data_IF_236578615396
#
_entry.id   IF_236578615396
#
_cell.length_a   1.000
_cell.length_b   1.000
_cell.length_c   1.000
_cell.angle_alpha   90.00
_cell.angle_beta   90.00
_cell.angle_gamma   90.00
#
_symmetry.space_group_name_H-M   'P 1'
#
loop_
_entity.id
_entity.type
_entity.pdbx_description
1 polymer ?
#
# COMPACT_ATOMS: atom_id res chain seq x y z
N UNK A 1 29.74 59.70 -18.49
CA UNK A 1 28.67 60.15 -19.61
C UNK A 1 28.06 58.92 -20.21
N UNK A 2 26.33 59.96 -19.88
CA UNK A 2 25.30 59.30 -20.34
C UNK A 2 24.81 57.94 -19.68
N UNK A 3 23.62 57.51 -18.86
CA UNK A 3 22.61 58.47 -18.52
C UNK A 3 21.33 56.97 -19.16
N UNK A 4 20.22 56.89 -18.23
CA UNK A 4 19.36 56.19 -18.50
C UNK A 4 18.84 55.18 -17.27
N UNK A 5 17.65 54.80 -16.57
CA UNK A 5 16.86 56.19 -16.85
C UNK A 5 15.65 55.66 -15.22
N UNK A 6 14.77 56.20 -14.54
CA UNK A 6 13.73 56.00 -13.78
C UNK A 6 13.15 55.79 -14.65
N UNK A 7 12.68 53.82 -14.36
CA UNK A 7 11.15 53.87 -14.25
C UNK A 7 10.42 53.79 -12.77
N UNK A 8 9.60 54.60 -12.29
CA UNK A 8 8.89 53.98 -11.46
C UNK A 8 7.41 52.98 -11.62
N UNK A 9 7.58 51.99 -10.89
CA UNK A 9 6.16 51.37 -11.04
C UNK A 9 5.77 51.42 -9.53
N UNK A 10 4.67 52.26 -8.73
CA UNK A 10 3.77 52.27 -7.84
C UNK A 10 3.08 50.80 -7.64
N UNK A 11 2.19 50.41 -6.50
CA UNK A 11 1.37 49.41 -6.36
C UNK A 11 1.84 48.47 -5.85
N UNK A 12 2.15 47.88 -4.93
CA UNK A 12 0.58 47.33 -3.99
C UNK A 12 1.62 46.95 -2.80
N UNK A 13 0.76 47.94 -1.85
CA UNK A 13 0.93 48.20 -0.56
C UNK A 13 -0.41 47.31 0.11
N UNK A 14 -0.57 46.34 1.03
CA UNK A 14 -1.80 46.13 1.72
C UNK A 14 -1.29 44.41 2.14
N UNK A 15 -1.95 44.44 4.04
CA UNK A 15 -1.74 43.45 4.31
C UNK A 15 -0.82 42.38 4.97
N UNK A 16 0.10 42.51 5.44
CA UNK A 16 0.30 42.19 6.84
C UNK A 16 1.52 42.98 8.03
N UNK A 17 1.27 43.35 9.12
CA UNK A 17 2.19 43.77 9.87
C UNK A 17 2.07 42.31 11.07
N UNK A 18 3.49 42.15 11.38
CA UNK A 18 3.19 41.59 13.00
C UNK A 18 3.93 40.81 12.74
N UNK A 19 5.27 39.94 13.82
CA UNK A 19 5.99 39.05 14.24
C UNK A 19 7.08 38.87 13.10
N UNK A 20 8.21 38.83 13.22
CA UNK A 20 8.95 39.27 14.84
C UNK A 20 10.14 39.36 14.45
N UNK A 21 11.08 40.35 15.39
CA UNK A 21 12.18 41.07 15.66
C UNK A 21 12.91 39.77 16.19
N UNK A 22 14.37 39.98 15.73
CA UNK A 22 15.45 39.06 17.05
C UNK A 22 15.99 38.04 16.30
N UNK A 23 17.08 37.77 15.39
CA UNK A 23 18.11 36.82 15.83
C UNK A 23 19.14 37.10 14.96
N UNK A 24 20.47 37.27 14.97
CA UNK A 24 21.70 37.19 14.40
C UNK A 24 22.61 37.17 13.62
N UNK A 25 23.45 37.90 13.43
CA UNK A 25 24.88 37.99 12.56
C UNK A 25 25.31 36.79 12.20
N UNK A 26 25.50 36.72 10.23
CA UNK A 26 26.88 36.52 10.16
C UNK A 26 26.80 36.89 8.31
N UNK A 27 28.09 37.80 8.51
CA UNK A 27 28.53 37.92 6.80
C UNK A 27 28.25 36.56 6.01
N UNK A 28 27.46 36.45 5.13
CA UNK A 28 27.96 36.05 3.93
C UNK A 28 28.40 36.83 2.53
N UNK A 29 29.38 36.57 1.91
CA UNK A 29 30.39 37.18 1.42
C UNK A 29 29.99 36.41 0.13
N UNK A 30 29.03 37.15 -1.19
CA UNK A 30 28.95 36.48 -2.34
C UNK A 30 29.28 37.10 -3.61
N UNK A 31 30.11 36.39 -4.39
CA UNK A 31 30.86 36.55 -6.00
C UNK A 31 29.66 36.06 -6.59
N UNK A 32 28.89 37.43 -7.45
CA UNK A 32 28.39 36.95 -8.42
C UNK A 32 29.43 36.22 -10.05
N UNK A 33 28.70 35.65 -10.24
CA UNK A 33 28.74 35.50 -11.93
C UNK A 33 27.49 35.67 -12.77
N UNK A 34 27.91 36.41 -13.96
CA UNK A 34 27.18 36.70 -14.71
C UNK A 34 26.82 36.32 -15.88
N UNK A 35 25.73 35.37 -15.84
CA UNK A 35 25.22 34.97 -17.30
C UNK A 35 23.66 34.53 -16.94
N UNK A 36 22.74 35.27 -18.00
CA UNK A 36 21.73 35.26 -18.16
C UNK A 36 20.19 35.73 -17.35
N UNK A 37 19.09 36.28 -17.80
CA UNK A 37 18.28 36.89 -17.19
C UNK A 37 17.82 36.33 -16.07
N UNK A 38 17.79 36.58 -14.56
CA UNK A 38 17.23 36.47 -13.60
C UNK A 38 17.18 37.29 -12.79
N UNK A 39 16.01 38.05 -12.41
CA UNK A 39 16.14 39.05 -11.11
C UNK A 39 16.05 38.09 -9.65
N UNK A 40 17.23 38.15 -8.89
CA UNK A 40 16.49 37.31 -7.58
C UNK A 40 16.58 38.30 -6.68
N UNK A 41 15.21 37.95 -6.12
CA UNK A 41 14.92 38.97 -4.71
C UNK A 41 15.31 37.83 -3.73
N UNK A 42 15.70 38.15 -2.83
CA UNK A 42 16.95 37.25 -1.64
C UNK A 42 15.82 38.41 -0.25
N UNK A 43 15.09 37.17 0.47
CA UNK A 43 14.35 37.81 1.58
C UNK A 43 14.74 36.45 2.59
N UNK A 44 14.50 36.75 3.62
CA UNK A 44 15.29 35.45 4.64
C UNK A 44 14.47 34.58 5.14
N UNK A 45 14.40 33.04 5.04
CA UNK A 45 14.35 31.71 5.84
C UNK A 45 12.99 31.24 5.51
N UNK A 46 12.59 29.92 5.33
CA UNK A 46 11.78 29.34 5.21
C UNK A 46 10.91 29.48 4.41
N UNK A 47 10.77 29.75 3.42
CA UNK A 47 10.03 29.75 2.18
C UNK A 47 10.32 28.42 1.02
N UNK A 48 8.99 27.57 0.56
CA UNK A 48 8.93 27.12 -0.33
C UNK A 48 9.27 27.65 -1.58
N UNK A 49 10.14 27.74 -2.57
CA UNK A 49 9.77 28.22 -4.27
C UNK A 49 9.56 27.41 -5.00
N UNK A 50 8.12 27.28 -5.52
CA UNK A 50 7.79 26.69 -6.66
C UNK A 50 8.08 27.70 -8.00
N UNK A 51 9.30 27.69 -8.71
CA UNK A 51 8.89 28.40 -9.89
C UNK A 51 8.40 27.51 -11.38
N UNK A 52 8.12 28.52 -11.74
CA UNK A 52 6.93 27.98 -13.37
C UNK A 52 8.00 28.08 -14.44
N UNK A 53 9.24 27.46 -14.78
CA UNK A 53 10.00 27.10 -15.87
C UNK A 53 9.31 27.71 -17.19
N UNK A 54 8.90 28.58 -17.44
CA UNK A 54 8.81 28.76 -19.23
C UNK A 54 9.58 28.02 -20.10
N UNK A 55 9.06 26.86 -20.47
CA UNK A 55 10.37 26.79 -21.77
C UNK A 55 9.81 27.47 -23.35
N UNK A 56 11.01 27.66 -23.98
CA UNK A 56 10.63 27.50 -25.37
C UNK A 56 9.59 26.33 -26.32
N UNK A 57 8.80 27.15 -27.23
CA UNK A 57 7.60 26.98 -27.75
C UNK A 57 8.09 25.55 -28.41
N UNK A 58 7.78 24.82 -27.78
CA UNK A 58 7.64 23.17 -28.20
C UNK A 58 7.24 21.99 -27.86
N UNK A 59 5.66 22.28 -27.38
CA UNK A 59 4.71 21.20 -27.42
C UNK A 59 4.93 19.87 -25.97
N UNK A 60 4.88 20.44 -24.99
CA UNK A 60 4.85 19.27 -23.87
C UNK A 60 4.58 20.40 -22.52
N UNK A 61 3.28 19.69 -21.97
CA UNK A 61 3.14 19.94 -21.00
C UNK A 61 4.05 21.01 -19.67
N UNK A 62 3.61 21.46 -18.54
CA UNK A 62 4.89 22.31 -18.08
C UNK A 62 4.79 21.34 -16.10
N UNK A 63 6.52 20.77 -16.58
CA UNK A 63 6.64 20.68 -15.52
C UNK A 63 7.10 21.17 -14.25
N UNK A 64 6.16 21.30 -12.92
CA UNK A 64 6.43 21.77 -11.84
C UNK A 64 7.15 21.33 -11.15
N UNK A 65 8.46 21.70 -11.11
CA UNK A 65 9.96 21.41 -10.17
C UNK A 65 9.88 22.05 -8.95
N UNK A 66 9.40 21.35 -7.64
CA UNK A 66 9.90 21.61 -6.47
C UNK A 66 11.43 21.62 -5.99
N UNK A 67 12.10 22.36 -5.40
CA UNK A 67 13.57 22.20 -5.02
C UNK A 67 13.23 22.69 -3.54
N UNK A 68 13.02 21.96 -2.21
CA UNK A 68 13.57 22.12 -1.38
C UNK A 68 14.95 21.93 -0.36
N UNK A 69 15.59 23.21 -0.34
CA UNK A 69 16.58 23.27 0.21
C UNK A 69 16.71 23.46 1.48
N UNK A 70 17.60 22.53 2.03
CA UNK A 70 17.40 22.27 3.52
C UNK A 70 19.00 22.88 3.40
N UNK A 71 19.32 23.71 4.42
CA UNK A 71 20.86 24.06 4.57
C UNK A 71 21.24 23.32 5.32
N UNK A 72 22.50 22.57 5.25
CA UNK A 72 23.54 22.05 5.93
C UNK A 72 24.32 21.03 5.17
N UNK A 73 23.42 19.99 4.29
CA UNK A 73 24.48 18.48 3.84
C UNK A 73 24.63 18.55 2.33
N UNK A 74 25.58 18.88 1.41
CA UNK A 74 25.76 19.06 0.26
C UNK A 74 24.99 17.30 -0.23
N UNK A 75 23.73 16.94 -0.05
CA UNK A 75 23.77 16.13 -1.50
C UNK A 75 23.69 16.11 -2.61
N UNK A 76 24.15 15.47 -3.75
CA UNK A 76 24.23 15.59 -4.90
C UNK A 76 22.83 15.43 -5.21
N UNK A 77 22.30 16.44 -5.92
CA UNK A 77 20.74 16.36 -6.66
C UNK A 77 21.10 15.57 -7.77
N UNK A 78 19.99 13.91 -8.17
CA UNK A 78 19.71 13.53 -9.21
C UNK A 78 18.69 13.99 -9.97
N UNK A 79 18.62 14.47 -11.19
CA UNK A 79 17.65 14.53 -11.63
C UNK A 79 16.11 13.69 -11.50
N UNK A 80 14.97 14.16 -10.53
CA UNK A 80 14.07 12.44 -10.73
C UNK A 80 13.24 13.13 -11.62
N UNK A 81 13.61 11.82 -12.49
CA UNK A 81 12.83 11.28 -13.43
C UNK A 81 12.00 10.46 -12.51
N UNK A 82 10.49 10.84 -12.15
CA UNK A 82 9.60 9.85 -11.61
C UNK A 82 10.42 8.55 -10.60
N UNK A 83 11.20 9.02 -9.85
CA UNK A 83 11.31 7.87 -9.02
C UNK A 83 9.89 7.44 -8.16
N UNK A 84 9.61 6.17 -8.64
CA UNK A 84 8.20 5.60 -7.61
C UNK A 84 8.96 5.27 -6.18
N UNK A 85 8.06 5.62 -5.55
CA UNK A 85 8.58 5.78 -3.98
C UNK A 85 8.62 4.21 -3.26
N UNK A 86 10.08 4.15 -3.30
CA UNK A 86 10.60 2.65 -2.11
C UNK A 86 9.12 2.30 -1.41
N UNK A 87 9.00 0.94 -1.08
CA UNK A 87 8.19 -0.09 -0.55
C UNK A 87 8.59 0.50 0.91
N UNK A 88 7.93 0.60 2.00
CA UNK A 88 8.00 1.24 3.51
C UNK A 88 8.61 0.56 3.86
N UNK A 89 9.60 0.99 5.02
CA UNK A 89 10.06 -0.31 6.22
C UNK A 89 9.09 -0.47 7.25
N UNK A 90 9.14 -1.19 7.85
CA UNK A 90 7.98 -2.43 8.49
C UNK A 90 8.05 -1.74 9.56
N UNK A 91 7.15 -1.33 9.84
CA UNK A 91 6.82 -0.25 11.37
C UNK A 91 6.20 -1.41 12.11
N UNK A 92 6.49 -2.14 13.39
CA UNK A 92 5.52 -3.34 13.95
C UNK A 92 5.01 -2.45 14.84
N UNK A 93 4.06 -2.82 15.30
CA UNK A 93 2.76 -2.66 16.56
C UNK A 93 4.20 -2.95 17.68
N UNK A 94 4.63 -2.81 18.70
CA UNK A 94 5.18 -3.28 19.75
C UNK A 94 3.83 -3.10 20.98
N UNK A 95 4.36 -4.18 22.13
CA UNK A 95 3.59 -3.97 23.00
C UNK A 95 3.81 -2.98 24.01
N UNK A 96 3.19 -2.06 24.34
CA UNK A 96 3.80 -1.24 25.22
C UNK A 96 3.13 -1.13 26.38
N UNK A 97 4.52 -1.10 27.75
CA UNK A 97 3.88 -1.62 28.91
C UNK A 97 2.32 -1.01 29.23
N UNK A 98 1.67 -1.56 29.83
CA UNK A 98 0.02 -1.39 30.05
C UNK A 98 -0.88 -0.98 28.85
N UNK A 99 -0.40 -0.98 27.43
CA UNK A 99 -1.80 -0.93 26.40
C UNK A 99 -2.10 -2.27 26.44
N UNK A 100 -3.65 -2.05 26.68
CA UNK A 100 -4.28 -3.17 26.47
C UNK A 100 -5.33 -3.49 24.93
N UNK A 101 -4.81 -4.16 24.37
CA UNK A 101 -5.49 -5.01 23.05
C UNK A 101 -6.22 -5.81 22.69
N UNK A 102 -7.52 -5.78 21.41
CA UNK A 102 -8.56 -6.95 21.69
C UNK A 102 -8.04 -7.29 20.18
N UNK A 103 -7.79 -8.55 20.00
CA UNK A 103 -7.97 -9.01 18.57
C UNK A 103 -8.98 -9.39 18.01
N UNK A 104 -9.38 -9.35 17.11
CA UNK A 104 -10.82 -9.40 16.51
C UNK A 104 -10.07 -10.05 14.54
N UNK A 105 -10.17 -11.26 14.72
CA UNK A 105 -10.16 -11.82 13.47
C UNK A 105 -11.44 -11.27 12.06
N UNK A 106 -10.51 -11.04 11.04
CA UNK A 106 -11.73 -10.59 10.31
C UNK A 106 -11.08 -11.31 8.59
N UNK A 107 -11.88 -10.44 7.84
CA UNK A 107 -12.09 -11.19 6.55
C UNK A 107 -12.85 -10.82 5.55
N UNK A 108 -12.48 -10.24 4.22
CA UNK A 108 -13.12 -9.74 3.30
C UNK A 108 -13.57 -10.65 1.79
N UNK A 109 -14.77 -10.57 1.11
CA UNK A 109 -15.32 -10.83 0.44
C UNK A 109 -15.19 -9.77 -0.45
N UNK A 110 -14.36 -9.78 -2.04
CA UNK A 110 -14.31 -8.90 -2.61
C UNK A 110 -14.85 -9.22 -4.04
N UNK A 111 -14.82 -8.22 -4.99
CA UNK A 111 -15.18 -8.37 -6.53
C UNK A 111 -14.42 -8.85 -7.32
N UNK A 112 -13.01 -9.04 -6.94
CA UNK A 112 -11.77 -9.77 -7.59
C UNK A 112 -10.41 -9.87 -6.66
N UNK A 113 -9.49 -9.81 -7.11
CA UNK A 113 -7.90 -10.13 -6.30
C UNK A 113 -7.09 -8.75 -6.87
N UNK A 114 -7.65 -7.74 -7.05
CA UNK A 114 -6.97 -6.38 -7.85
C UNK A 114 -7.04 -5.20 -6.49
N UNK A 115 -6.27 -4.49 -6.34
CA UNK A 115 -6.53 -3.32 -5.32
C UNK A 115 -7.87 -2.05 -5.67
N UNK A 116 -8.10 -2.31 -7.35
CA UNK A 116 -9.16 -2.22 -7.67
C UNK A 116 -10.80 -2.18 -7.25
N UNK A 117 -10.18 -3.27 -6.71
CA UNK A 117 -11.79 -4.83 -6.37
C UNK A 117 -12.46 -3.62 -5.19
N UNK A 118 -13.67 -4.12 -5.17
CA UNK A 118 -14.33 -3.78 -4.11
C UNK A 118 -15.18 -4.80 -3.14
N UNK A 119 -15.19 -4.11 -1.98
CA UNK A 119 -15.62 -5.11 -0.82
C UNK A 119 -17.16 -5.63 -1.03
N UNK A 120 -17.15 -7.19 -1.18
CA UNK A 120 -18.95 -7.58 -1.15
C UNK A 120 -19.15 -8.24 0.04
N UNK A 121 -18.37 -8.51 1.16
CA UNK A 121 -18.55 -8.82 2.32
C UNK A 121 -17.85 -8.42 3.27
N UNK A 122 -17.81 -8.18 4.54
CA UNK A 122 -17.20 -7.55 5.39
C UNK A 122 -17.63 -8.58 6.79
N UNK A 123 -16.97 -9.73 7.06
CA UNK A 123 -16.56 -10.50 8.36
C UNK A 123 -16.13 -10.02 9.36
N UNK A 124 -16.67 -10.71 10.45
CA UNK A 124 -15.33 -10.07 11.96
C UNK A 124 -16.35 -11.16 13.17
N UNK A 125 -15.25 -11.69 13.74
CA UNK A 125 -15.53 -12.53 15.21
C UNK A 125 -14.36 -11.90 16.17
N UNK A 126 -14.23 -12.04 17.46
CA UNK A 126 -13.90 -11.85 18.36
C UNK A 126 -13.81 -13.26 19.36
N UNK A 127 -15.03 -13.80 19.02
CA UNK A 127 -15.30 -15.38 19.72
C UNK A 127 -16.38 -16.22 18.51
N UNK A 128 -17.12 -17.60 19.26
CA UNK A 128 -17.95 -18.05 18.19
C UNK A 128 -19.52 -17.38 18.49
N UNK A 129 -19.38 -16.23 19.34
CA UNK A 129 -20.99 -15.59 19.84
C UNK A 129 -20.84 -14.08 19.31
N UNK A 130 -19.69 -13.51 19.02
CA UNK A 130 -19.67 -11.94 18.87
C UNK A 130 -19.10 -12.22 17.28
N UNK A 131 -19.89 -12.03 16.61
CA UNK A 131 -19.44 -11.90 14.98
C UNK A 131 -20.47 -10.32 14.74
N UNK A 132 -19.51 -10.10 13.56
CA UNK A 132 -20.31 -9.38 12.64
C UNK A 132 -20.13 -10.05 11.19
N UNK A 133 -21.10 -9.19 10.49
CA UNK A 133 -21.37 -9.65 8.80
C UNK A 133 -22.46 -8.74 8.42
N UNK A 134 -21.17 -8.61 7.23
CA UNK A 134 -22.42 -7.04 5.98
C UNK A 134 -22.19 -7.34 4.87
N UNK A 135 -23.09 -7.74 4.02
CA UNK A 135 -22.86 -7.41 2.70
C UNK A 135 -23.15 -6.39 2.09
N UNK A 136 -22.09 -6.03 0.98
CA UNK A 136 -22.23 -4.74 0.70
C UNK A 136 -22.46 -4.84 -1.05
N UNK A 137 -23.09 -3.92 -1.09
CA UNK A 137 -23.32 -3.84 -2.94
C UNK A 137 -22.23 -2.61 -3.62
N UNK A 138 -21.41 -3.72 -4.26
CA UNK A 138 -19.96 -2.69 -4.49
C UNK A 138 -20.85 -1.63 -6.19
N UNK A 139 -19.90 -0.75 -5.90
CA UNK A 139 -20.62 0.72 -7.23
C UNK A 139 -20.53 0.16 -8.44
N UNK A 140 -19.37 -0.58 -8.82
CA UNK A 140 -19.24 -1.46 -10.08
C UNK A 140 -20.94 -2.05 -10.67
N UNK A 141 -21.36 -2.28 -9.41
CA UNK A 141 -22.25 -3.42 -9.86
C UNK A 141 -22.36 -4.71 -10.45
N UNK A 142 -20.98 -4.69 -10.33
CA UNK A 142 -20.37 -5.98 -11.01
C UNK A 142 -19.09 -7.25 -9.86
N UNK A 143 -19.22 -8.60 -9.66
CA UNK A 143 -18.40 -9.15 -9.50
C UNK A 143 -17.69 -9.93 -10.65
N UNK A 144 -15.88 -10.45 -10.48
CA UNK A 144 -15.92 -10.94 -11.51
C UNK A 144 -16.02 -12.22 -11.56
N UNK A 145 -16.41 -13.23 -12.54
CA UNK A 145 -17.20 -14.19 -13.18
C UNK A 145 -16.43 -15.30 -11.80
N UNK A 146 -15.02 -15.25 -12.52
CA UNK A 146 -13.89 -16.09 -11.02
C UNK A 146 -14.50 -16.17 -9.55
N UNK A 147 -14.78 -14.78 -9.29
CA UNK A 147 -14.82 -14.55 -7.69
C UNK A 147 -16.39 -14.66 -7.60
N UNK A 148 -16.89 -14.98 -7.99
CA UNK A 148 -18.56 -15.10 -7.96
C UNK A 148 -19.25 -16.68 -7.84
N UNK A 149 -17.90 -17.43 -7.78
CA UNK A 149 -17.99 -18.36 -8.27
C UNK A 149 -17.35 -18.85 -6.85
N UNK A 150 -16.41 -18.21 -6.32
CA UNK A 150 -15.41 -18.57 -5.36
C UNK A 150 -16.68 -18.31 -4.41
N UNK A 151 -16.90 -16.67 -4.11
CA UNK A 151 -17.45 -16.26 -2.86
C UNK A 151 -18.98 -16.66 -3.04
N UNK A 152 -19.68 -17.05 -4.11
CA UNK A 152 -21.20 -17.38 -4.26
C UNK A 152 -21.45 -16.39 -3.89
N UNK A 153 -21.18 -15.12 -4.53
CA UNK A 153 -22.22 -14.53 -4.31
C UNK A 153 -21.97 -13.28 -6.06
N UNK A 154 -23.07 -12.73 -6.03
CA UNK A 154 -23.52 -11.70 -7.40
C UNK A 154 -24.12 -10.77 -6.74
N UNK A 155 -24.19 -9.77 -8.07
CA UNK A 155 -25.33 -8.91 -8.24
C UNK A 155 -26.28 -9.09 -8.80
N UNK A 156 -27.39 -9.02 -8.10
CA UNK A 156 -28.88 -9.43 -9.05
C UNK A 156 -28.77 -8.44 -10.07
N UNK A 157 -29.66 -8.71 -11.27
CA UNK A 157 -29.85 -7.97 -12.36
C UNK A 157 -31.02 -7.33 -12.07
N UNK A 158 -30.88 -6.17 -12.23
CA UNK A 158 -32.08 -5.13 -12.48
C UNK A 158 -32.41 -4.78 -11.18
N UNK A 159 -31.83 -5.24 -9.89
CA UNK A 159 -32.06 -4.79 -8.44
C UNK A 159 -30.67 -4.22 -7.61
N UNK A 160 -31.43 -3.53 -6.92
CA UNK A 160 -29.93 -2.85 -5.55
C UNK A 160 -29.99 -4.17 -4.45
N UNK A 161 -29.23 -5.22 -4.92
CA UNK A 161 -29.18 -6.91 -4.43
C UNK A 161 -27.85 -7.41 -4.29
N UNK A 162 -27.74 -8.10 -3.39
CA UNK A 162 -26.75 -9.48 -3.83
C UNK A 162 -27.65 -10.80 -3.98
N UNK A 163 -27.24 -11.53 -5.03
CA UNK A 163 -27.73 -12.96 -4.36
C UNK A 163 -26.74 -14.08 -4.03
N UNK A 164 -27.35 -15.25 -3.07
CA UNK A 164 -26.36 -16.19 -2.66
C UNK A 164 -26.48 -16.83 -4.17
N UNK A 165 -25.17 -17.63 -4.63
CA UNK A 165 -25.60 -18.48 -5.44
C UNK A 165 -25.35 -19.94 -5.14
N UNK A 166 -25.37 -20.24 -4.04
CA UNK A 166 -25.65 -21.51 -3.67
C UNK A 166 -27.28 -21.99 -3.39
N UNK A 167 -27.61 -21.04 -3.35
CA UNK A 167 -29.38 -21.56 -2.83
C UNK A 167 -30.30 -20.48 -3.91
N UNK A 168 -29.98 -19.73 -4.17
CA UNK A 168 -30.46 -18.83 -5.68
C UNK A 168 -31.26 -17.74 -4.71
N UNK A 169 -30.88 -17.27 -3.47
CA UNK A 169 -31.36 -16.49 -2.81
C UNK A 169 -31.26 -14.88 -2.70
N UNK A 170 -32.09 -14.26 -2.64
CA UNK A 170 -31.75 -12.58 -2.57
C UNK A 170 -30.92 -12.45 -1.27
N UNK A 171 -29.64 -11.59 -1.25
CA UNK A 171 -29.00 -11.23 0.45
C UNK A 171 -29.32 -9.78 0.49
N UNK A 172 -29.51 -9.21 1.32
CA UNK A 172 -29.63 -8.31 2.21
C UNK A 172 -28.21 -7.46 2.18
N UNK A 173 -28.22 -6.38 1.51
CA UNK A 173 -26.78 -5.67 1.54
C UNK A 173 -27.02 -4.20 1.34
N UNK A 174 -26.34 -3.62 1.71
CA UNK A 174 -26.23 -2.04 1.83
C UNK A 174 -24.86 -1.73 1.13
N UNK A 175 -25.35 0.27 0.94
CA UNK A 175 -23.73 0.71 0.40
C UNK A 175 -22.84 0.59 1.49
N UNK A 176 -21.91 0.78 0.42
CA UNK A 176 -19.80 0.52 1.64
C UNK A 176 -20.09 1.53 2.44
N UNK A 177 -20.28 3.38 2.00
CA UNK A 177 -20.49 3.76 3.23
C UNK A 177 -21.46 3.13 4.74
N UNK A 178 -22.32 2.49 4.19
CA UNK A 178 -23.07 2.35 5.44
C UNK A 178 -22.56 0.80 6.23
N UNK A 179 -21.87 0.52 5.21
CA UNK A 179 -21.76 -0.88 5.95
C UNK A 179 -20.22 -0.61 6.26
N UNK A 180 -19.19 0.37 6.03
CA UNK A 180 -18.33 0.32 6.87
C UNK A 180 -18.48 1.49 8.26
N UNK A 181 -19.73 1.95 7.79
CA UNK A 181 -20.03 2.71 9.47
C UNK A 181 -20.78 1.60 10.41
N UNK A 182 -21.14 0.70 9.90
CA UNK A 182 -21.55 -0.27 10.88
C UNK A 182 -20.79 -0.97 10.89
N UNK A 183 -20.03 -1.40 10.47
CA UNK A 183 -18.09 -2.26 10.82
C UNK A 183 -17.49 -1.40 12.20
N UNK A 184 -17.35 -0.12 11.47
CA UNK A 184 -16.51 0.68 12.64
C UNK A 184 -17.23 0.39 13.65
N UNK A 185 -18.76 0.92 13.90
CA UNK A 185 -19.74 0.89 14.94
C UNK A 185 -19.71 -0.18 16.10
N UNK A 186 -19.63 -1.69 15.43
CA UNK A 186 -19.40 -3.24 15.49
C UNK A 186 -17.61 -2.94 16.16
N UNK A 187 -16.92 -2.50 15.79
CA UNK A 187 -15.73 -2.17 16.42
C UNK A 187 -15.66 -1.86 18.01
N UNK A 188 -16.38 -0.39 17.55
CA UNK A 188 -16.47 0.05 18.98
C UNK A 188 -17.40 -0.53 20.21
N UNK A 189 -18.11 -1.05 19.96
CA UNK A 189 -18.54 -2.13 20.83
C UNK A 189 -17.71 -3.36 21.10
N UNK A 190 -17.01 -3.92 20.47
CA UNK A 190 -16.48 -4.97 20.92
C UNK A 190 -15.25 -4.66 21.45
N UNK A 191 -14.66 -3.36 21.19
CA UNK A 191 -13.29 -3.01 22.00
C UNK A 191 -13.48 -3.27 23.57
N UNK A 192 -14.68 -2.43 23.97
CA UNK A 192 -15.22 -2.27 25.24
C UNK A 192 -14.24 -1.47 25.95
N UNK A 193 -13.31 -1.91 26.96
CA UNK A 193 -12.27 -0.50 27.94
C UNK A 193 -11.36 -0.66 27.70
N UNK A 194 -10.53 -1.67 26.56
CA UNK A 194 -9.14 -1.60 25.71
C UNK A 194 -9.12 -0.66 24.98
N UNK A 195 -7.74 -0.49 25.14
CA UNK A 195 -6.90 0.80 24.11
C UNK A 195 -7.01 0.90 23.02
N UNK A 196 -7.19 -0.04 22.34
CA UNK A 196 -7.13 -0.09 20.82
C UNK A 196 -7.68 -1.96 20.16
N UNK A 197 -7.82 -1.76 19.25
CA UNK A 197 -8.68 -3.39 18.35
C UNK A 197 -7.11 -3.63 17.02
N UNK A 198 -6.62 -4.87 17.19
CA UNK A 198 -5.60 -5.41 16.16
C UNK A 198 -6.52 -6.30 15.20
N UNK A 199 -6.84 -6.24 14.13
CA UNK A 199 -7.43 -6.86 12.94
C UNK A 199 -6.57 -7.81 12.50
N UNK A 200 -6.72 -8.99 12.45
CA UNK A 200 -5.96 -9.74 12.27
C UNK A 200 -6.92 -10.92 11.05
N UNK A 201 -6.27 -10.85 9.94
CA UNK A 201 -6.52 -11.73 8.68
C UNK A 201 -5.45 -12.51 8.26
N UNK A 202 -6.16 -13.61 7.56
CA UNK A 202 -5.06 -14.99 7.02
C UNK A 202 -4.55 -14.54 5.56
N UNK A 203 -3.28 -13.83 5.27
CA UNK A 203 -2.61 -13.68 3.70
C UNK A 203 -3.15 -12.17 3.55
N UNK A 204 -3.59 -11.19 4.22
CA UNK A 204 -4.50 -10.34 4.13
C UNK A 204 -3.89 -9.06 3.31
N UNK A 205 -2.17 -9.05 3.35
CA UNK A 205 -1.65 -7.97 3.56
C UNK A 205 -1.45 -7.55 1.92
N UNK A 206 -1.66 -8.39 0.78
CA UNK A 206 -1.83 -8.15 -0.19
C UNK A 206 -3.32 -7.84 -0.84
N UNK A 207 -4.33 -7.90 -0.41
CA UNK A 207 -5.47 -7.65 -0.26
C UNK A 207 -6.62 -7.24 0.12
N UNK A 208 -6.65 -7.65 1.25
CA UNK A 208 -8.00 -7.38 2.58
C UNK A 208 -7.32 -5.87 3.34
N UNK A 209 -6.25 -5.95 3.33
CA UNK A 209 -5.88 -4.68 3.93
C UNK A 209 -5.95 -3.83 3.24
N UNK A 210 -4.70 -3.44 2.20
CA UNK A 210 -5.45 -2.07 1.16
C UNK A 210 -6.58 -1.64 0.71
N UNK A 211 -7.26 -3.26 0.03
CA UNK A 211 -8.41 -2.48 0.09
C UNK A 211 -9.70 -2.23 0.90
N UNK A 212 -9.68 -2.53 2.21
CA UNK A 212 -10.22 -1.82 3.61
C UNK A 212 -9.84 -0.69 3.67
N UNK A 213 -8.66 -0.03 3.70
CA UNK A 213 -8.00 1.21 3.67
C UNK A 213 -8.31 2.04 2.37
N UNK A 214 -8.31 1.74 1.39
CA UNK A 214 -8.97 2.31 0.25
C UNK A 214 -10.65 2.28 0.14
N UNK A 215 -11.12 1.74 0.63
CA UNK A 215 -12.74 2.05 0.87
C UNK A 215 -13.26 3.04 2.22
N UNK A 216 -12.13 3.12 3.26
CA UNK A 216 -12.40 3.54 4.75
C UNK A 216 -11.89 5.52 4.05
N UNK A 217 -10.95 5.41 3.18
CA UNK A 217 -10.04 7.04 2.79
C UNK A 217 -11.56 7.14 1.89
N UNK A 218 -12.16 6.19 1.16
CA UNK A 218 -13.06 6.88 -0.03
C UNK A 218 -13.84 7.08 0.52
N UNK A 219 -14.50 6.61 1.64
CA UNK A 219 -15.75 7.08 2.20
C UNK A 219 -15.49 8.10 3.16
N UNK A 220 -14.31 8.58 3.63
CA UNK A 220 -13.89 9.27 4.83
C UNK A 220 -14.05 9.35 6.34
N UNK A 221 -13.65 7.61 6.25
CA UNK A 221 -13.95 6.74 7.56
C UNK A 221 -12.68 6.61 7.79
N UNK A 222 -11.35 7.08 7.39
CA UNK A 222 -10.04 6.88 8.01
C UNK A 222 -9.75 6.86 8.78
N UNK A 223 -10.23 8.40 9.24
CA UNK A 223 -9.70 9.23 11.09
C UNK A 223 -10.58 8.67 11.96
N UNK A 224 -11.65 8.09 11.68
CA UNK A 224 -12.33 7.37 12.99
C UNK A 224 -12.38 5.91 12.86
N UNK A 225 -11.66 5.41 12.05
CA UNK A 225 -10.85 4.21 11.74
C UNK A 225 -9.39 4.35 12.91
N UNK A 226 -8.88 5.01 12.60
CA UNK A 226 -7.17 5.24 13.28
C UNK A 226 -7.67 5.35 14.78
N UNK A 227 -8.59 5.76 15.37
CA UNK A 227 -9.10 6.14 16.77
C UNK A 227 -9.20 4.84 17.43
N UNK A 228 -9.39 3.35 16.58
CA UNK A 228 -10.72 2.24 16.59
C UNK A 228 -9.33 1.46 16.76
N UNK A 229 -8.87 1.08 15.70
CA UNK A 229 -7.78 0.13 15.25
C UNK A 229 -5.94 0.61 15.45
N UNK A 230 -5.19 0.02 15.93
CA UNK A 230 -3.95 0.28 16.54
C UNK A 230 -2.83 -0.66 15.78
N UNK A 231 -3.30 -1.56 14.81
CA UNK A 231 -2.91 -1.98 14.01
C UNK A 231 -3.44 -3.44 12.81
N UNK A 232 -2.55 -3.90 11.96
CA UNK A 232 -3.48 -5.20 11.21
C UNK A 232 -2.06 -6.30 11.79
N UNK A 233 -2.63 -7.66 11.86
CA UNK A 233 -1.60 -8.70 12.51
C UNK A 233 -2.31 -9.69 10.63
N UNK A 234 -1.28 -10.19 9.83
CA UNK A 234 -1.61 -10.91 9.48
C UNK A 234 -1.04 -12.30 9.78
N UNK A 235 -1.71 -13.31 9.85
CA UNK A 235 -1.55 -14.39 10.36
C UNK A 235 -0.83 -15.53 9.85
N UNK A 236 -0.94 -15.67 8.17
CA UNK A 236 -0.16 -16.04 6.98
C UNK A 236 1.32 -16.03 7.72
N UNK A 237 1.79 -15.12 8.28
CA UNK A 237 3.05 -14.72 8.48
C UNK A 237 3.58 -15.61 9.68
N UNK A 238 2.65 -15.74 10.08
CA UNK A 238 3.01 -16.96 11.86
C UNK A 238 3.04 -17.89 11.33
N UNK A 239 2.56 -18.64 10.40
CA UNK A 239 1.99 -20.26 10.54
C UNK A 239 3.03 -19.96 9.76
N UNK A 240 3.25 -19.47 8.83
CA UNK A 240 5.16 -19.58 7.57
C UNK A 240 6.18 -19.56 8.47
N UNK A 241 6.01 -18.84 9.53
CA UNK A 241 7.12 -18.78 10.42
C UNK A 241 7.31 -20.25 11.00
N UNK A 242 6.22 -20.78 11.99
CA UNK A 242 6.33 -21.29 13.06
C UNK A 242 6.07 -22.84 12.29
N UNK A 243 5.40 -23.17 11.14
CA UNK A 243 5.07 -24.39 10.79
C UNK A 243 5.92 -24.83 9.54
N UNK A 244 6.09 -25.82 9.05
CA UNK A 244 6.54 -26.82 8.10
C UNK A 244 5.77 -27.07 6.93
N UNK A 245 4.76 -26.92 6.59
CA UNK A 245 3.53 -27.83 6.13
C UNK A 245 3.45 -27.48 4.37
N UNK A 246 2.59 -28.42 3.78
CA UNK A 246 2.77 -27.77 2.16
C UNK A 246 1.65 -26.52 1.63
N UNK A 247 0.79 -27.04 2.13
CA UNK A 247 -0.53 -25.84 2.22
C UNK A 247 -0.50 -24.62 3.35
N UNK A 248 -0.56 -23.28 3.20
CA UNK A 248 -1.07 -22.64 4.72
C UNK A 248 -2.33 -21.28 4.21
N UNK A 249 -2.93 -22.38 3.27
CA UNK A 249 -4.17 -21.58 3.29
C UNK A 249 -4.95 -21.76 4.25
N UNK A 250 -5.83 -20.82 4.69
CA UNK A 250 -6.77 -21.10 6.01
C UNK A 250 -7.62 -22.27 6.27
N UNK A 251 -8.25 -22.53 5.00
CA UNK A 251 -9.32 -23.95 5.21
C UNK A 251 -7.34 -25.09 5.43
N UNK A 252 -7.01 -25.37 4.78
CA UNK A 252 -6.47 -26.64 4.92
C UNK A 252 -5.36 -26.53 6.57
N UNK A 253 -5.45 -25.02 6.96
CA UNK A 253 -4.90 -24.99 8.44
C UNK A 253 -6.12 -25.20 9.04
N UNK A 254 -7.19 -25.45 9.13
CA UNK A 254 -8.54 -25.75 9.93
C UNK A 254 -8.98 -27.15 9.43
N UNK A 255 -8.58 -27.41 8.71
CA UNK A 255 -8.27 -28.78 8.11
C UNK A 255 -7.51 -29.88 9.26
N UNK A 256 -6.49 -29.18 9.42
CA UNK A 256 -5.12 -29.47 10.01
C UNK A 256 -5.43 -29.60 11.86
N UNK A 257 -5.74 -28.46 12.37
CA UNK A 257 -5.82 -27.72 13.04
C UNK A 257 -7.54 -28.88 14.05
N UNK A 258 -8.38 -28.68 13.18
CA UNK A 258 -9.91 -29.05 13.71
C UNK A 258 -10.35 -30.25 13.42
N UNK A 259 -9.51 -30.92 12.22
CA UNK A 259 -9.75 -32.37 11.58
C UNK A 259 -10.87 -32.47 11.03
N UNK A 260 -11.35 -31.31 10.73
CA UNK A 260 -12.40 -31.61 9.19
C UNK A 260 -12.28 -30.37 8.81
N UNK A 261 -13.23 -30.50 7.33
CA UNK A 261 -12.87 -29.22 6.11
C UNK A 261 -14.21 -27.97 6.59
N UNK A 262 -13.92 -26.69 6.57
CA UNK A 262 -14.70 -25.62 6.77
C UNK A 262 -15.85 -25.89 5.54
N UNK A 263 -16.72 -25.49 6.60
CA UNK A 263 -18.54 -25.54 5.59
C UNK A 263 -18.27 -24.63 4.51
N UNK A 264 -18.20 -23.67 4.44
CA UNK A 264 -18.71 -22.44 3.68
C UNK A 264 -16.96 -21.30 3.40
N UNK A 265 -17.26 -20.95 2.30
CA UNK A 265 -16.79 -19.64 2.07
C UNK A 265 -17.25 -18.63 2.03
N UNK A 266 -17.26 -17.53 3.00
CA UNK A 266 -17.88 -16.58 3.55
C UNK A 266 -16.75 -15.46 4.63
N UNK A 267 -16.82 -14.21 4.00
CA UNK A 267 -16.25 -13.86 4.91
C UNK A 267 -16.85 -13.73 6.75
N UNK A 268 -17.51 -14.32 7.09
CA UNK A 268 -17.63 -14.19 8.76
C UNK A 268 -17.31 -15.72 9.11
N UNK A 269 -17.61 -16.68 8.26
CA UNK A 269 -17.05 -18.11 8.45
C UNK A 269 -15.14 -18.37 8.40
N UNK A 270 -14.70 -17.71 7.59
CA UNK A 270 -13.36 -17.35 7.51
C UNK A 270 -12.95 -16.60 8.71
N UNK A 271 -13.45 -15.57 9.01
CA UNK A 271 -13.15 -14.45 10.26
C UNK A 271 -13.14 -15.84 11.84
N UNK A 272 -14.03 -16.24 11.59
CA UNK A 272 -14.43 -17.16 12.95
C UNK A 272 -13.72 -18.47 12.81
N UNK A 273 -13.56 -18.95 11.28
CA UNK A 273 -12.94 -20.25 11.54
C UNK A 273 -11.02 -19.52 11.22
N UNK A 274 -10.77 -18.39 11.27
CA UNK A 274 -9.37 -18.32 11.82
C UNK A 274 -9.48 -17.65 13.53
N UNK A 275 -10.41 -16.95 13.70
CA UNK A 275 -10.46 -17.69 15.16
C UNK A 275 -10.37 -18.50 16.56
N UNK A 276 -10.90 -19.97 15.36
CA UNK A 276 -10.90 -21.07 16.34
C UNK A 276 -9.81 -21.55 15.68
N UNK A 277 -8.83 -21.35 14.85
CA UNK A 277 -7.24 -21.97 14.25
C UNK A 277 -6.51 -21.49 15.60
N UNK A 278 -6.67 -20.01 15.65
CA UNK A 278 -5.35 -19.30 16.71
C UNK A 278 -5.74 -19.20 18.01
N UNK A 279 -7.22 -19.34 18.43
CA UNK A 279 -7.40 -20.58 20.08
C UNK A 279 -6.62 -21.25 20.04
N UNK A 280 -6.86 -22.08 19.08
CA UNK A 280 -6.48 -23.74 19.23
C UNK A 280 -4.99 -23.50 19.36
N UNK A 281 -4.70 -22.87 18.30
CA UNK A 281 -3.11 -23.02 18.11
C UNK A 281 -2.42 -22.48 18.96
N UNK A 282 -2.79 -21.13 19.75
CA UNK A 282 -1.95 -20.55 21.27
C UNK A 282 -2.35 -21.16 22.48
N UNK A 283 -3.18 -22.28 21.91
CA UNK A 283 -3.93 -23.07 23.81
C UNK A 283 -4.36 -22.06 24.71
N UNK A 284 -5.32 -21.13 23.97
CA UNK A 284 -6.06 -19.74 24.72
C UNK A 284 -7.07 -19.47 24.48
N UNK A 285 -7.84 -19.33 25.42
CA UNK A 285 -9.47 -19.07 24.91
C UNK A 285 -9.76 -17.22 24.47
N UNK A 286 -8.55 -16.50 24.81
CA UNK A 286 -8.50 -14.98 24.37
C UNK A 286 -7.36 -14.86 23.71
N UNK A 287 -7.19 -13.99 22.99
CA UNK A 287 -6.53 -13.46 21.80
C UNK A 287 -5.90 -12.09 22.46
N UNK A 288 -4.55 -11.61 22.57
CA UNK A 288 -4.21 -10.82 22.95
C UNK A 288 -2.71 -10.41 22.17
N UNK A 289 -1.85 -9.60 22.33
CA UNK A 289 -0.77 -8.84 21.99
C UNK A 289 0.49 -9.14 22.69
N UNK A 290 0.08 -10.24 23.84
CA UNK A 290 1.15 -11.02 24.73
C UNK A 290 1.67 -12.13 23.97
N UNK A 291 0.98 -12.04 23.69
CA UNK A 291 1.29 -13.55 22.57
C UNK A 291 2.24 -13.22 21.20
N UNK A 292 3.42 -13.39 21.73
CA UNK A 292 5.01 -13.03 21.04
C UNK A 292 4.53 -13.00 19.29
N UNK A 293 4.09 -14.26 18.69
CA UNK A 293 3.48 -14.73 17.36
C UNK A 293 3.02 -13.32 16.73
N UNK A 294 1.81 -13.16 17.45
CA UNK A 294 0.95 -12.20 17.08
C UNK A 294 1.56 -10.60 16.73
N UNK A 295 2.45 -10.45 17.60
CA UNK A 295 3.45 -8.65 18.39
C UNK A 295 3.92 -9.19 17.02
N UNK A 296 4.78 -10.07 16.48
CA UNK A 296 5.73 -10.21 15.50
C UNK A 296 5.16 -9.81 14.01
N UNK A 297 4.18 -10.38 14.08
CA UNK A 297 3.22 -10.23 12.85
C UNK A 297 2.78 -8.67 12.72
N UNK A 298 2.16 -8.16 13.82
CA UNK A 298 1.52 -6.68 13.61
C UNK A 298 1.77 -5.60 13.23
N UNK A 299 1.66 -5.33 11.85
CA UNK A 299 1.75 -3.58 11.68
C UNK A 299 1.12 -2.90 12.26
N UNK A 300 2.02 -1.36 12.51
CA UNK A 300 1.21 -0.59 12.49
C UNK A 300 -0.07 0.41 11.50
N UNK A 301 -1.14 0.98 12.01
CA UNK A 301 -1.93 1.15 10.71
C UNK A 301 -1.47 2.45 9.93
N UNK A 302 -0.29 3.12 9.96
CA UNK A 302 0.18 3.86 9.21
C UNK A 302 1.37 3.15 8.58
N UNK A 303 1.68 1.92 9.12
CA UNK A 303 2.65 1.04 8.15
C UNK A 303 1.87 0.76 6.91
N UNK A 304 0.96 0.16 6.99
CA UNK A 304 -0.51 -0.31 6.22
C UNK A 304 -0.69 0.58 5.40
N UNK A 305 -1.25 2.33 6.02
CA UNK A 305 -1.36 3.19 4.56
C UNK A 305 -0.47 3.84 3.97
N UNK A 306 1.11 3.75 4.57
CA UNK A 306 2.29 3.85 3.78
C UNK A 306 2.02 2.86 2.59
N UNK A 307 2.18 1.43 3.08
CA UNK A 307 2.40 0.33 1.82
C UNK A 307 1.30 0.00 1.12
N UNK A 308 -0.18 0.32 1.34
CA UNK A 308 -1.17 0.51 0.31
C UNK A 308 -1.36 2.20 -0.50
N UNK A 309 -0.40 3.19 -0.03
CA UNK A 309 -0.40 3.71 -1.12
C UNK A 309 0.70 3.99 -1.46
N UNK A 310 1.90 3.21 -1.28
CA UNK A 310 2.99 2.40 -2.21
C UNK A 310 2.36 1.69 -3.29
N UNK A 311 1.63 0.56 -3.05
CA UNK A 311 1.28 -0.21 -3.61
C UNK A 311 0.26 0.43 -4.85
N UNK A 312 -0.89 1.49 -4.76
CA UNK A 312 -1.82 2.42 -5.30
C UNK A 312 -0.58 2.72 -6.59
N UNK A 313 0.61 3.55 -6.32
CA UNK A 313 1.65 3.76 -7.17
C UNK A 313 2.00 3.15 -7.72
N UNK A 314 2.39 2.04 -7.47
CA UNK A 314 3.13 1.12 -8.61
C UNK A 314 2.30 0.15 -9.22
N UNK A 315 1.00 0.03 -8.96
CA UNK A 315 -0.10 -1.07 -9.46
C UNK A 315 -0.15 -0.51 -11.24
N UNK A 316 -0.36 0.65 -11.51
CA UNK A 316 -0.38 1.24 -12.90
C UNK A 316 0.75 0.39 -13.94
N UNK A 317 2.25 0.18 -13.30
CA UNK A 317 3.48 -0.18 -13.78
C UNK A 317 3.20 -1.87 -14.37
N UNK A 318 2.13 -2.44 -12.75
CA UNK A 318 2.16 -3.64 -13.24
C UNK A 318 1.83 -4.41 -14.58
N UNK A 319 1.06 -3.87 -15.17
CA UNK A 319 0.42 -4.32 -16.41
C UNK A 319 1.53 -4.09 -17.54
N UNK A 320 2.27 -2.82 -17.85
CA UNK A 320 3.28 -2.67 -18.64
C UNK A 320 4.36 -3.77 -18.44
N UNK A 321 4.70 -4.27 -16.68
CA UNK A 321 5.90 -5.26 -17.00
C UNK A 321 5.31 -6.84 -17.43
N UNK A 322 4.67 -6.80 -17.30
CA UNK A 322 4.07 -7.96 -17.68
C UNK A 322 4.20 -8.72 -19.28
N UNK A 323 4.12 -7.75 -19.51
CA UNK A 323 4.84 -7.51 -20.98
C UNK A 323 5.88 -8.48 -21.36
N UNK A 324 7.28 -8.18 -20.00
CA UNK A 324 8.57 -9.07 -20.17
C UNK A 324 8.12 -10.43 -19.81
N UNK A 325 7.24 -10.81 -19.75
CA UNK A 325 6.71 -12.50 -19.44
C UNK A 325 5.39 -12.88 -20.44
N UNK A 326 5.37 -12.29 -21.53
CA UNK A 326 4.41 -12.75 -22.04
C UNK A 326 4.78 -13.70 -22.87
N UNK A 327 5.25 -13.58 -23.69
CA UNK A 327 6.60 -14.78 -24.42
C UNK A 327 6.63 -16.57 -23.17
N UNK A 328 6.77 -16.12 -22.05
CA UNK A 328 7.02 -17.34 -21.35
C UNK A 328 5.97 -18.40 -21.59
N UNK A 329 6.39 -19.75 -21.88
CA UNK A 329 6.08 -20.89 -21.96
C UNK A 329 6.11 -21.71 -20.54
N UNK A 330 6.04 -21.03 -19.70
CA UNK A 330 5.90 -21.09 -18.16
C UNK A 330 4.74 -21.84 -17.79
N UNK A 331 4.29 -23.05 -17.07
CA UNK A 331 3.26 -23.72 -16.32
C UNK A 331 2.76 -23.19 -15.19
N UNK A 332 2.54 -21.63 -15.18
CA UNK A 332 2.28 -21.06 -13.98
C UNK A 332 2.32 -19.59 -13.63
N UNK A 333 1.02 -18.99 -13.52
CA UNK A 333 1.69 -17.58 -13.46
C UNK A 333 2.00 -16.96 -12.27
N UNK A 334 2.18 -18.00 -11.30
CA UNK A 334 3.30 -17.68 -10.17
C UNK A 334 4.36 -16.72 -10.56
N UNK A 335 5.43 -17.43 -10.88
CA UNK A 335 6.81 -17.29 -11.72
C UNK A 335 6.90 -15.71 -12.30
N UNK A 336 6.06 -15.33 -13.02
CA UNK A 336 5.76 -13.98 -13.96
C UNK A 336 5.23 -13.26 -12.87
N UNK A 337 4.58 -13.17 -11.81
CA UNK A 337 4.12 -12.18 -10.67
C UNK A 337 5.22 -11.87 -9.88
N UNK A 338 6.03 -13.10 -9.65
CA UNK A 338 6.66 -12.97 -8.77
C UNK A 338 8.42 -11.92 -9.16
N UNK A 339 8.39 -12.35 -10.87
CA UNK A 339 9.53 -11.20 -11.87
C UNK A 339 8.74 -10.17 -11.12
N UNK A 340 7.61 -9.48 -11.70
CA UNK A 340 7.48 -8.38 -12.02
C UNK A 340 7.52 -7.51 -10.20
N UNK A 341 6.77 -8.22 -9.40
CA UNK A 341 6.89 -7.78 -7.99
C UNK A 341 8.01 -7.64 -7.56
N UNK A 342 9.34 -8.51 -7.91
CA UNK A 342 10.65 -7.68 -7.85
C UNK A 342 11.27 -6.24 -8.70
N UNK A 343 10.80 -6.32 -10.01
CA UNK A 343 10.70 -5.04 -10.63
C UNK A 343 10.25 -3.62 -10.00
N UNK A 344 9.20 -3.88 -9.48
CA UNK A 344 7.99 -3.23 -8.86
C UNK A 344 8.81 -2.91 -7.59
N UNK A 345 9.22 -3.59 -6.67
CA UNK A 345 9.63 -3.12 -5.84
C UNK A 345 10.85 -2.37 -5.44
N UNK A 346 11.71 -2.49 -6.61
CA UNK A 346 13.07 -2.00 -7.13
C UNK A 346 12.82 -0.53 -8.05
N UNK A 347 11.64 -0.23 -8.01
CA UNK A 347 11.29 1.35 -9.00
C UNK A 347 11.32 1.30 -10.04
N UNK A 348 11.57 0.26 -11.06
CA UNK A 348 11.60 -0.16 -12.40
C UNK A 348 9.77 -0.11 -12.76
N UNK A 349 9.61 0.45 -14.18
CA UNK A 349 8.86 0.19 -14.91
C UNK A 349 9.16 -0.08 -15.88
N UNK A 350 8.31 -0.83 -17.29
CA UNK A 350 8.99 -0.61 -18.89
C UNK A 350 9.74 0.10 -18.80
N UNK A 351 9.23 1.46 -18.90
CA UNK A 351 9.50 2.33 -19.66
C UNK A 351 11.32 2.75 -19.58
N UNK A 352 11.57 2.17 -18.22
CA UNK A 352 12.90 2.80 -17.62
C UNK A 352 14.09 1.74 -17.88
N UNK A 353 13.25 0.42 -17.75
CA UNK A 353 13.85 -0.94 -18.45
C UNK A 353 14.49 -0.88 -19.66
N UNK A 354 13.54 -0.40 -20.45
CA UNK A 354 13.78 0.16 -22.12
C UNK A 354 14.62 1.10 -22.40
N UNK A 355 14.94 2.06 -21.17
CA UNK A 355 15.69 3.04 -21.27
C UNK A 355 16.79 2.78 -21.43
N UNK A 356 16.59 2.07 -20.46
CA UNK A 356 18.41 1.68 -19.65
C UNK A 356 19.04 1.04 -20.18
N UNK A 357 18.43 -0.44 -20.74
CA UNK A 357 19.02 -1.43 -22.20
C UNK A 357 19.63 -0.23 -23.27
N UNK A 358 18.68 0.29 -23.90
CA UNK A 358 19.09 1.09 -24.80
C UNK A 358 20.62 2.26 -24.94
N UNK A 359 20.54 2.55 -23.98
CA UNK A 359 21.56 3.57 -23.03
C UNK A 359 23.71 2.29 -22.66
N UNK A 360 22.77 1.69 -22.06
CA UNK A 360 23.81 0.79 -21.93
C UNK A 360 24.20 -0.40 -22.38
N UNK A 361 23.52 -1.04 -23.15
CA UNK A 361 23.75 -2.23 -23.71
C UNK A 361 23.52 -3.75 -22.88
N UNK A 362 24.05 -4.47 -23.44
CA UNK A 362 23.60 -5.76 -22.55
C UNK A 362 24.49 -6.25 -21.23
N UNK A 363 25.87 -6.26 -21.12
CA UNK A 363 25.91 -6.56 -20.15
C UNK A 363 26.19 -5.60 -18.76
N UNK A 364 26.23 -4.58 -19.05
CA UNK A 364 26.26 -3.42 -18.50
C UNK A 364 24.74 -2.67 -17.68
N UNK A 365 23.79 -3.50 -18.59
CA UNK A 365 22.50 -3.23 -18.39
C UNK A 365 22.37 -4.18 -16.86
N UNK A 366 22.54 -5.57 -17.29
CA UNK A 366 22.59 -6.69 -16.62
C UNK A 366 23.02 -6.54 -14.94
N UNK A 367 24.09 -5.55 -15.14
CA UNK A 367 24.65 -6.00 -13.90
C UNK A 367 24.42 -4.95 -13.34
N UNK A 368 23.50 -3.78 -13.66
CA UNK A 368 22.97 -2.27 -12.82
C UNK A 368 21.97 -2.91 -12.65
N UNK A 369 21.03 -3.67 -13.44
CA UNK A 369 19.60 -4.27 -12.85
C UNK A 369 19.82 -5.34 -11.69
N UNK A 370 20.84 -5.98 -11.86
CA UNK A 370 21.11 -7.38 -10.55
C UNK A 370 21.66 -6.45 -9.79
N UNK A 371 22.15 -5.61 -9.64
CA UNK A 371 23.07 -4.92 -8.70
C UNK A 371 21.78 -3.89 -7.76
N UNK A 372 20.75 -3.40 -8.59
CA UNK A 372 19.43 -2.65 -8.24
C UNK A 372 18.66 -3.69 -7.75
N UNK A 373 18.37 -4.32 -7.56
CA UNK A 373 17.47 -5.51 -7.35
C UNK A 373 18.28 -5.82 -5.81
N UNK A 374 19.03 -6.51 -5.61
CA UNK A 374 20.48 -7.13 -4.98
C UNK A 374 20.12 -5.67 -3.52
N UNK A 375 20.20 -4.67 -3.82
CA UNK A 375 20.26 -3.14 -3.19
C UNK A 375 18.62 -3.25 -2.69
N UNK A 376 17.82 -2.90 -3.40
CA UNK A 376 16.07 -3.74 -2.63
C UNK A 376 15.81 -4.43 -1.82
N UNK A 377 16.73 -5.61 -2.05
CA UNK A 377 16.36 -6.72 -1.08
C UNK A 377 17.32 -6.39 -0.10
N UNK A 378 18.25 -6.08 0.34
CA UNK A 378 19.09 -5.75 1.17
C UNK A 378 18.34 -4.93 2.13
N UNK A 379 17.85 -3.78 1.18
CA UNK A 379 17.13 -2.57 2.32
C UNK A 379 15.67 -3.08 2.32
N UNK A 380 15.00 -3.47 1.57
CA UNK A 380 13.65 -3.05 1.70
C UNK A 380 12.96 -4.68 1.46
N UNK A 381 14.11 -5.94 1.43
CA UNK A 381 12.75 -6.76 1.54
C UNK A 381 12.25 -7.86 3.01
N UNK A 382 11.17 -7.46 2.56
CA UNK A 382 10.05 -7.61 3.86
C UNK A 382 9.28 -9.08 3.37
N UNK A 383 8.35 -9.01 4.49
CA UNK A 383 7.40 -10.00 4.04
C UNK A 383 6.10 -9.09 3.41
N UNK A 384 6.20 -7.72 3.41
CA UNK A 384 5.28 -7.03 2.30
C UNK A 384 5.18 -6.74 0.75
N UNK A 385 6.72 -6.91 0.52
CA UNK A 385 6.96 -7.00 -0.63
C UNK A 385 6.74 -8.62 -1.48
N UNK A 386 6.82 -9.49 -1.11
CA UNK A 386 6.91 -10.76 -1.87
C UNK A 386 7.79 -11.09 -2.84
N UNK A 387 9.23 -10.75 -2.40
CA UNK A 387 9.81 -11.02 -3.93
C UNK A 387 11.01 -11.80 -3.43
N UNK A 388 11.41 -12.36 -2.12
CA UNK A 388 11.97 -13.65 -1.63
C UNK A 388 11.65 -14.66 -2.63
N UNK A 389 10.88 -15.27 -3.34
CA UNK A 389 10.51 -16.36 -4.28
C UNK A 389 11.78 -16.07 -5.57
N UNK A 390 12.36 -15.13 -6.04
CA UNK A 390 13.34 -15.05 -6.89
C UNK A 390 14.83 -14.39 -6.61
N UNK A 391 15.59 -15.04 -6.98
CA UNK A 391 17.04 -14.00 -7.34
C UNK A 391 16.90 -13.09 -8.01
N UNK A 392 18.08 -11.96 -7.52
CA UNK A 392 18.38 -10.64 -7.94
C UNK A 392 18.28 -10.77 -9.35
N UNK A 393 19.65 -12.05 -9.76
CA UNK A 393 20.34 -12.92 -10.93
C UNK A 393 19.35 -13.10 -11.71
N UNK A 394 18.49 -14.30 -11.02
CA UNK A 394 17.40 -14.55 -12.19
C UNK A 394 16.12 -13.89 -12.78
N UNK A 395 16.18 -12.87 -12.34
CA UNK A 395 15.50 -11.73 -12.61
C UNK A 395 15.94 -10.86 -13.74
N UNK A 396 17.81 -10.34 -13.23
CA UNK A 396 18.28 -9.50 -13.81
C UNK A 396 18.71 -10.28 -15.22
N UNK A 397 18.53 -11.76 -15.37
CA UNK A 397 18.56 -12.52 -16.94
C UNK A 397 17.51 -12.84 -17.48
N UNK A 398 16.28 -12.90 -17.14
CA UNK A 398 15.17 -12.75 -17.34
C UNK A 398 14.27 -11.62 -18.67
N UNK A 399 15.06 -10.56 -17.65
CA UNK A 399 14.83 -9.45 -18.35
C UNK A 399 15.43 -8.76 -19.37
N UNK A 400 16.60 -9.23 -19.49
CA UNK A 400 18.37 -9.57 -20.60
C UNK A 400 17.07 -10.17 -21.52
N UNK A 401 17.01 -11.59 -21.21
CA UNK A 401 16.33 -12.28 -22.31
C UNK A 401 15.40 -11.64 -23.24
N UNK A 402 14.43 -10.85 -22.72
CA UNK A 402 13.05 -10.08 -23.57
C UNK A 402 13.68 -9.22 -24.25
N UNK A 403 14.50 -8.27 -23.61
CA UNK A 403 15.27 -6.95 -24.56
C UNK A 403 15.86 -7.76 -25.90
N UNK A 404 16.71 -8.62 -25.93
CA UNK A 404 17.27 -9.71 -27.08
C UNK A 404 16.77 -9.72 -27.94
N UNK A 405 15.33 -10.58 -28.08
CA UNK A 405 14.62 -10.76 -28.35
C UNK A 405 13.18 -9.69 -29.40
#
# INVERSE_FOLDING_TARGET
MAQGGTIALSWFYACFPFLVRKVFSSKVDVRYHRGSNSQFLLMPYDTIFAYKVETPPFNREPLLCFVIVQTGKKQRVRSIGEAMSHPPMEEYLLPSSGQRHRVVCYDLETTGLELVDEIVQIGGSVDQARIFSKYIVPATRRVHPVAARIIGLQVMNGRKGLQDLRDNTPVDAVDEGSGLKEFLHWLEEVRGDVDGIILASHGAIFLDIPVLLIALRRNKLIDRFKQIVSGFCDTYAIFRADLKIRDYKLQSLYEQFIGRRPEKHRAQEDARDLHTILTTYFKTEQLSMELRPLAQATYTVRCMEEYTSWRESIEPHRVDLMTITASWNVRGDKLKKVLVKNLLAAGYTYKRLADEFRIHGDQVFKNRLEQSILHMKMTYESYLTDTKDMSARVVANRVLEHFKC
#
